data_IF_154079047025
#
_entry.id   IF_154079047025
#
_cell.length_a   1.000
_cell.length_b   1.000
_cell.length_c   1.000
_cell.angle_alpha   90.00
_cell.angle_beta   90.00
_cell.angle_gamma   90.00
#
_symmetry.space_group_name_H-M   'P 1'
#
loop_
_entity.id
_entity.type
_entity.pdbx_description
1 polymer ?
#
# COMPACT_ATOMS: atom_id res chain seq x y z
N UNK A 1 29.37 -30.23 41.62
CA UNK A 1 27.76 -29.95 40.34
C UNK A 1 27.35 -28.38 40.86
N UNK A 2 27.48 -27.67 39.76
CA UNK A 2 26.60 -26.07 40.14
C UNK A 2 26.25 -25.99 38.74
N UNK A 3 25.00 -26.59 38.47
CA UNK A 3 24.58 -25.97 37.07
C UNK A 3 24.14 -24.35 37.38
N UNK A 4 24.82 -23.32 36.56
CA UNK A 4 24.78 -22.07 36.64
C UNK A 4 23.21 -21.51 35.55
N UNK A 5 22.22 -21.23 36.21
CA UNK A 5 21.12 -20.85 35.16
C UNK A 5 21.46 -19.61 34.45
N UNK A 6 21.54 -19.73 33.49
CA UNK A 6 21.27 -18.71 32.51
C UNK A 6 20.03 -18.13 32.16
N UNK A 7 19.57 -17.14 32.41
CA UNK A 7 17.86 -16.29 32.21
C UNK A 7 17.53 -16.23 30.85
N UNK A 8 16.68 -17.18 30.34
CA UNK A 8 15.70 -17.03 28.96
C UNK A 8 14.85 -15.55 28.88
N UNK A 9 15.54 -14.36 29.12
CA UNK A 9 15.14 -13.26 29.02
C UNK A 9 15.45 -12.53 27.59
N UNK A 10 16.64 -13.11 26.84
CA UNK A 10 16.83 -12.58 25.78
C UNK A 10 15.72 -12.91 24.62
N UNK A 11 14.74 -13.44 24.69
CA UNK A 11 14.12 -14.10 23.74
C UNK A 11 13.09 -13.04 23.28
N UNK A 12 12.59 -11.99 24.08
CA UNK A 12 11.56 -11.15 24.00
C UNK A 12 11.51 -9.64 23.28
N UNK A 13 12.66 -9.80 22.54
CA UNK A 13 13.14 -8.32 21.31
C UNK A 13 13.23 -8.58 20.01
N UNK A 14 12.32 -9.47 19.69
CA UNK A 14 11.62 -8.43 18.00
C UNK A 14 10.34 -9.60 17.51
N UNK A 15 9.23 -9.26 18.66
CA UNK A 15 8.13 -9.42 18.15
C UNK A 15 7.92 -8.01 16.75
N UNK A 16 8.52 -8.10 15.49
CA UNK A 16 8.67 -7.50 14.68
C UNK A 16 6.75 -7.45 14.27
N UNK A 17 6.46 -6.19 14.66
CA UNK A 17 4.70 -6.43 14.39
C UNK A 17 4.10 -5.94 12.44
N UNK A 18 4.25 -7.12 12.08
CA UNK A 18 4.09 -7.47 10.58
C UNK A 18 3.22 -6.15 10.30
N UNK A 19 3.15 -4.98 9.88
CA UNK A 19 2.31 -4.16 10.02
C UNK A 19 1.59 -4.37 8.55
N UNK A 20 0.54 -4.86 8.25
CA UNK A 20 -0.10 -5.18 6.97
C UNK A 20 -1.19 -4.02 6.96
N UNK A 21 -0.46 -3.64 5.85
CA UNK A 21 -1.82 -2.68 5.04
C UNK A 21 -2.63 -3.45 4.01
N UNK A 22 -3.54 -3.52 4.15
CA UNK A 22 -4.79 -3.95 3.26
C UNK A 22 -5.05 -2.29 1.80
N UNK A 23 -4.43 -2.93 0.82
CA UNK A 23 -4.62 -1.72 -0.28
C UNK A 23 -5.76 -2.40 -1.53
N UNK A 24 -6.78 -2.11 -1.13
CA UNK A 24 -7.84 -2.21 -2.30
C UNK A 24 -7.99 -1.70 -3.34
N UNK A 25 -7.91 -2.04 -4.67
CA UNK A 25 -7.68 -0.90 -5.93
C UNK A 25 -9.13 -1.11 -6.61
N UNK A 26 -9.98 -0.21 -6.90
CA UNK A 26 -11.31 0.06 -7.35
C UNK A 26 -10.92 0.48 -8.77
N UNK A 27 -10.85 -0.11 -9.83
CA UNK A 27 -10.25 0.11 -11.34
C UNK A 27 -12.18 0.91 -11.78
N UNK A 28 -11.76 1.86 -12.82
CA UNK A 28 -12.45 2.89 -13.54
C UNK A 28 -12.25 2.99 -14.74
N UNK A 29 -12.74 3.80 -15.57
CA UNK A 29 -12.46 3.71 -17.04
C UNK A 29 -11.73 5.46 -16.68
N UNK A 30 -11.72 5.93 -16.10
CA UNK A 30 -11.01 7.13 -16.39
C UNK A 30 -9.73 7.24 -14.92
N UNK A 31 -9.54 5.62 -14.64
CA UNK A 31 -8.51 6.02 -13.29
C UNK A 31 -8.92 4.62 -12.35
N UNK A 32 -8.26 4.77 -10.97
CA UNK A 32 -8.53 4.24 -9.63
C UNK A 32 -8.86 4.52 -8.84
N UNK A 33 -9.82 4.45 -7.97
CA UNK A 33 -9.87 4.21 -6.60
C UNK A 33 -8.91 3.56 -6.01
N UNK A 34 -8.05 4.05 -4.97
CA UNK A 34 -7.13 2.92 -3.60
C UNK A 34 -7.38 3.86 -2.58
N UNK A 35 -7.66 2.61 -1.83
CA UNK A 35 -7.88 2.76 -0.16
C UNK A 35 -6.88 1.98 0.22
N UNK A 36 -6.46 2.26 1.44
CA UNK A 36 -5.52 1.97 1.93
C UNK A 36 -5.30 1.89 3.27
N UNK A 37 -5.48 1.12 4.48
CA UNK A 37 -5.70 0.84 5.53
C UNK A 37 -4.35 0.02 6.22
N UNK A 38 -4.44 0.27 7.63
CA UNK A 38 -2.89 -0.03 8.37
C UNK A 38 -3.46 -0.45 9.46
N UNK A 39 -3.20 -1.76 10.23
CA UNK A 39 -3.80 -2.01 11.32
C UNK A 39 -5.32 -1.68 11.22
N UNK A 40 -6.19 -1.84 10.51
CA UNK A 40 -7.48 -2.03 10.17
C UNK A 40 -8.18 -0.84 10.08
N UNK A 41 -7.52 0.34 10.15
CA UNK A 41 -7.38 1.88 10.28
C UNK A 41 -6.76 2.42 8.84
N UNK A 42 -8.22 3.73 8.47
CA UNK A 42 -7.54 4.07 7.33
C UNK A 42 -6.25 4.96 7.44
N UNK A 43 -5.36 4.91 5.94
CA UNK A 43 -4.38 5.42 6.47
C UNK A 43 -4.18 6.56 5.77
N UNK A 44 -4.50 7.85 6.40
CA UNK A 44 -4.37 9.16 6.07
C UNK A 44 -2.98 9.40 5.31
N UNK A 45 -3.13 10.59 4.55
CA UNK A 45 -1.85 11.18 3.67
C UNK A 45 -0.92 9.91 3.20
N UNK A 46 -1.11 8.85 3.07
CA UNK A 46 -0.15 7.75 2.43
C UNK A 46 0.32 8.38 1.18
N UNK A 47 1.22 7.98 1.10
CA UNK A 47 2.01 8.57 -0.77
C UNK A 47 2.13 7.33 -1.66
N UNK A 48 0.81 7.71 -2.77
CA UNK A 48 0.14 6.40 -3.49
C UNK A 48 1.11 6.88 -4.54
N UNK A 49 1.55 5.80 -5.55
CA UNK A 49 1.99 6.25 -7.00
C UNK A 49 1.62 5.03 -7.91
N UNK A 50 1.86 4.92 -9.08
CA UNK A 50 1.30 3.48 -9.66
C UNK A 50 2.14 3.85 -11.14
N UNK A 51 2.29 2.62 -11.62
CA UNK A 51 3.31 2.31 -12.85
C UNK A 51 2.91 2.28 -14.08
N UNK A 52 2.84 3.69 -14.19
CA UNK A 52 2.54 3.83 -15.92
C UNK A 52 2.87 5.24 -16.45
N UNK A 53 3.25 4.69 -17.43
CA UNK A 53 3.51 6.31 -18.10
C UNK A 53 3.11 7.92 -18.03
N UNK A 54 1.96 7.71 -17.81
CA UNK A 54 0.88 8.96 -17.67
C UNK A 54 1.21 9.44 -16.06
N UNK A 55 1.97 8.32 -14.67
CA UNK A 55 2.06 9.13 -13.36
C UNK A 55 3.41 8.89 -13.22
N UNK A 56 4.07 8.75 -14.33
CA UNK A 56 5.97 8.81 -13.84
C UNK A 56 6.17 9.87 -12.98
N UNK A 57 6.62 9.61 -11.34
CA UNK A 57 6.41 10.80 -11.37
C UNK A 57 5.76 11.19 -10.20
N UNK A 58 4.67 11.17 -10.72
CA UNK A 58 3.62 11.91 -9.77
C UNK A 58 3.40 10.72 -8.50
N UNK A 59 2.90 11.70 -7.55
CA UNK A 59 2.46 11.01 -5.70
C UNK A 59 1.32 11.59 -5.51
N UNK A 60 0.04 10.83 -5.33
CA UNK A 60 -1.30 11.06 -4.98
C UNK A 60 -1.22 10.63 -3.32
N UNK A 61 -2.04 11.62 -2.49
CA UNK A 61 -2.03 11.29 -1.03
C UNK A 61 -3.70 10.96 -0.92
N UNK A 62 -3.43 9.99 -0.08
CA UNK A 62 -5.10 9.24 0.40
C UNK A 62 -5.51 10.53 1.51
N UNK A 63 -6.53 10.74 1.51
CA UNK A 63 -7.69 11.74 2.22
C UNK A 63 -7.75 11.10 3.82
N UNK A 64 -8.76 11.37 4.74
CA UNK A 64 -8.58 11.34 6.02
C UNK A 64 -9.40 9.82 5.77
N UNK A 65 -9.95 9.22 5.12
CA UNK A 65 -10.69 8.13 4.72
C UNK A 65 -9.69 7.02 4.37
N UNK A 66 -8.51 7.31 3.93
CA UNK A 66 -7.29 6.44 3.60
C UNK A 66 -7.31 5.94 1.87
N UNK A 67 -8.30 7.17 1.13
CA UNK A 67 -9.12 7.15 -0.47
C UNK A 67 -8.31 8.24 -1.16
N UNK A 68 -7.29 7.93 -2.33
CA UNK A 68 -7.01 8.36 -3.27
C UNK A 68 -7.67 8.15 -4.13
N UNK A 69 -7.99 8.98 -5.60
CA UNK A 69 -8.28 8.96 -7.02
C UNK A 69 -7.21 8.65 -7.62
N UNK A 70 -6.94 8.23 -8.57
CA UNK A 70 -5.60 7.96 -9.19
C UNK A 70 -5.81 8.16 -10.96
N UNK A 71 -5.83 9.07 -11.70
CA UNK A 71 -6.04 9.42 -12.90
C UNK A 71 -5.48 8.49 -13.74
N UNK A 72 -5.93 7.70 -14.39
CA UNK A 72 -5.17 6.64 -15.33
C UNK A 72 -5.12 7.04 -17.09
N UNK A 73 -4.03 7.80 -17.49
CA UNK A 73 -4.62 7.95 -18.83
C UNK A 73 -3.96 6.85 -19.71
N UNK A 74 -4.98 5.68 -19.93
CA UNK A 74 -3.85 4.58 -20.76
C UNK A 74 -5.38 4.35 -21.74
N UNK A 75 -4.93 3.37 -22.99
CA UNK A 75 -5.98 3.53 -23.69
C UNK A 75 -5.79 1.62 -24.19
N UNK A 76 -5.39 1.09 -22.77
CA UNK A 76 -5.12 -0.46 -23.34
C UNK A 76 -5.20 -0.97 -22.18
N UNK A 77 -5.11 -2.09 -21.59
CA UNK A 77 -5.79 -2.54 -20.22
C UNK A 77 -3.91 -3.15 -20.44
N UNK A 78 -4.04 -2.78 -18.62
CA UNK A 78 -2.52 -3.12 -18.50
C UNK A 78 -2.38 -3.41 -16.80
N UNK A 79 -1.30 -4.58 -16.71
CA UNK A 79 -1.06 -4.29 -15.27
C UNK A 79 -0.21 -3.38 -14.40
N UNK A 80 -0.75 -3.10 -13.39
CA UNK A 80 -0.33 -1.96 -12.78
C UNK A 80 0.35 -2.02 -11.34
N UNK A 81 1.22 -1.56 -11.06
CA UNK A 81 1.82 -1.72 -9.67
C UNK A 81 1.26 -0.11 -8.93
N UNK A 82 0.89 -0.42 -7.66
CA UNK A 82 0.49 1.30 -6.72
C UNK A 82 1.61 0.88 -5.49
N UNK A 83 2.69 1.58 -5.67
CA UNK A 83 3.62 1.84 -4.48
C UNK A 83 3.00 2.67 -3.29
N UNK A 84 2.77 2.27 -2.41
CA UNK A 84 2.09 3.07 -1.26
C UNK A 84 3.37 3.37 -0.47
N UNK A 85 3.80 4.33 0.61
CA UNK A 85 4.28 4.74 1.90
C UNK A 85 3.43 5.65 2.69
N UNK A 86 3.03 4.63 3.85
CA UNK A 86 2.65 5.37 4.83
C UNK A 86 3.33 6.67 6.05
N UNK A 87 2.52 7.36 6.95
CA UNK A 87 3.32 8.29 7.53
C UNK A 87 4.07 7.71 8.43
N UNK A 88 3.88 6.36 8.82
CA UNK A 88 5.24 5.61 9.54
C UNK A 88 5.87 5.05 8.58
N UNK A 89 6.28 5.45 7.84
CA UNK A 89 7.13 4.67 6.86
C UNK A 89 7.37 3.63 6.51
N UNK A 90 6.33 3.06 6.69
CA UNK A 90 5.70 1.46 5.94
C UNK A 90 5.46 1.02 4.12
N UNK A 91 6.40 0.60 3.44
CA UNK A 91 6.42 0.75 2.06
C UNK A 91 5.64 -0.82 1.84
N UNK A 92 4.36 -0.79 0.99
CA UNK A 92 3.41 -1.22 0.46
C UNK A 92 3.45 -1.56 -0.84
N UNK A 93 3.42 -2.68 -1.94
CA UNK A 93 2.93 -2.55 -3.24
C UNK A 93 1.55 -3.72 -3.32
N UNK A 94 1.30 -2.87 -4.30
CA UNK A 94 -0.07 -4.04 -4.98
C UNK A 94 0.08 -3.98 -6.42
N UNK A 95 -0.43 -5.19 -7.22
CA UNK A 95 -0.19 -5.46 -8.53
C UNK A 95 -2.11 -5.39 -8.51
N UNK A 96 -3.14 -4.55 -9.60
CA UNK A 96 -3.76 -4.66 -10.51
C UNK A 96 -3.65 -4.73 -11.99
N UNK A 97 -4.99 -5.33 -12.21
CA UNK A 97 -5.55 -4.99 -13.76
C UNK A 97 -6.09 -3.96 -13.61
N UNK A 98 -5.95 -2.81 -14.54
CA UNK A 98 -6.46 -1.64 -15.43
C UNK A 98 -7.11 -2.43 -16.83
N UNK A 99 -8.18 -2.35 -16.90
CA UNK A 99 -9.19 -2.19 -18.70
C UNK A 99 -10.03 -1.39 -18.97
N UNK A 100 -9.59 -1.41 -20.40
CA UNK A 100 -10.40 -0.40 -21.42
C UNK A 100 -11.04 -0.60 -22.14
N UNK A 101 -12.14 -1.74 -20.92
CA UNK A 101 -13.14 -1.93 -21.29
C UNK A 101 -14.81 -0.73 -22.11
N UNK A 102 -14.57 -0.31 -22.85
CA UNK A 102 -16.06 0.24 -23.07
C UNK A 102 -17.15 -1.01 -23.12
N UNK A 103 -17.91 -1.06 -21.56
CA UNK A 103 -19.68 -1.58 -21.92
C UNK A 103 -20.45 -0.96 -23.02
#
# INVERSE_FOLDING_TARGET
MTFKQASIAALMLSASSLAFADIRIIDTQAGSWVKVTENGKPAANARVSVSNPANRGKVYKTNEHGEVFIPLHTHNSSALTYSVLTEEWNEYTRLSLHTDSFD
#
